data_IF_017701031459
#
_entry.id   IF_017701031459
#
_cell.length_a   1.000
_cell.length_b   1.000
_cell.length_c   1.000
_cell.angle_alpha   90.00
_cell.angle_beta   90.00
_cell.angle_gamma   90.00
#
_symmetry.space_group_name_H-M   'P 1'
#
loop_
_entity.id
_entity.type
_entity.pdbx_description
1 polymer ?
#
# COMPACT_ATOMS: atom_id res chain seq x y z
N UNK A 1 -23.05 12.93 -10.74
CA UNK A 1 -21.70 11.66 -10.63
C UNK A 1 -20.73 11.81 -11.81
N UNK A 2 -19.41 12.00 -11.44
CA UNK A 2 -18.37 11.68 -12.35
C UNK A 2 -18.11 10.35 -13.14
N UNK A 3 -18.25 10.30 -14.47
CA UNK A 3 -17.83 8.95 -14.74
C UNK A 3 -16.73 8.91 -15.28
N UNK A 4 -15.88 7.69 -15.11
CA UNK A 4 -14.57 7.39 -14.93
C UNK A 4 -13.97 5.91 -14.96
N UNK A 5 -12.72 6.02 -15.35
CA UNK A 5 -12.53 4.44 -15.40
C UNK A 5 -11.03 4.08 -14.79
N UNK A 6 -11.28 2.87 -14.51
CA UNK A 6 -9.79 2.61 -14.08
C UNK A 6 -8.77 1.48 -14.67
N UNK A 7 -7.58 1.60 -14.86
CA UNK A 7 -6.46 0.54 -15.69
C UNK A 7 -5.17 0.14 -14.76
N UNK A 8 -4.45 -0.46 -15.49
CA UNK A 8 -3.11 -0.41 -14.87
C UNK A 8 -2.58 0.79 -15.18
N UNK A 9 -1.07 1.03 -14.59
CA UNK A 9 -0.46 1.86 -14.78
C UNK A 9 0.45 1.94 -16.47
N UNK A 10 0.28 2.56 -16.87
CA UNK A 10 1.44 2.61 -17.97
C UNK A 10 2.68 1.98 -18.03
N UNK A 11 3.34 1.40 -18.79
CA UNK A 11 4.61 1.32 -18.96
C UNK A 11 5.48 1.72 -19.57
N UNK A 12 6.48 2.16 -18.92
CA UNK A 12 7.74 3.10 -19.03
C UNK A 12 8.98 2.23 -20.11
N UNK A 13 9.42 2.60 -21.42
CA UNK A 13 10.15 2.02 -21.59
C UNK A 13 10.09 0.43 -21.90
N UNK A 14 8.89 -0.12 -22.49
CA UNK A 14 8.43 -1.55 -22.66
C UNK A 14 7.97 -2.41 -20.94
N UNK A 15 8.66 -1.52 -20.31
CA UNK A 15 9.08 -2.23 -18.62
C UNK A 15 7.50 -1.97 -17.92
N UNK A 16 7.18 -2.77 -16.91
CA UNK A 16 5.78 -2.54 -16.17
C UNK A 16 6.21 -1.82 -15.22
N UNK A 17 5.28 -0.83 -14.43
CA UNK A 17 5.55 0.10 -13.61
C UNK A 17 5.16 -0.74 -12.66
N UNK A 18 6.37 -0.67 -11.33
CA UNK A 18 6.48 -1.68 -10.42
C UNK A 18 5.46 -0.66 -9.51
N UNK A 19 4.82 -0.90 -8.77
CA UNK A 19 4.07 -0.16 -8.06
C UNK A 19 4.37 -0.82 -6.25
N UNK A 20 4.36 -0.16 -5.36
CA UNK A 20 4.59 -0.85 -3.68
C UNK A 20 2.90 -1.14 -3.36
N UNK A 21 2.96 -2.26 -3.14
CA UNK A 21 1.96 -3.41 -2.37
C UNK A 21 1.84 -3.04 -1.04
N UNK A 22 0.86 -2.57 -0.17
CA UNK A 22 0.31 -2.63 1.01
C UNK A 22 -0.24 -3.91 1.52
N UNK A 23 0.01 -4.46 2.53
CA UNK A 23 -1.55 -5.54 3.03
C UNK A 23 -1.34 -4.93 4.47
N UNK A 24 -2.72 -5.00 4.99
CA UNK A 24 -3.27 -5.09 6.07
C UNK A 24 -2.74 -6.16 7.19
N UNK A 25 -2.26 -6.01 7.69
CA UNK A 25 -2.21 -7.34 8.42
C UNK A 25 -2.48 -7.81 10.27
N UNK A 26 -2.96 -8.62 10.94
CA UNK A 26 -3.27 -8.50 12.67
C UNK A 26 -2.43 -9.52 12.93
N UNK A 27 -1.99 -8.98 14.43
CA UNK A 27 -1.12 -9.19 14.89
C UNK A 27 -1.33 -9.99 16.40
N UNK A 28 -1.41 -10.50 17.50
CA UNK A 28 -1.74 -11.01 18.45
C UNK A 28 -0.77 -10.23 19.53
N UNK A 29 -0.68 -9.76 20.39
CA UNK A 29 0.40 -8.65 21.32
C UNK A 29 0.77 -10.25 22.36
N UNK A 30 2.09 -10.27 22.64
CA UNK A 30 2.84 -11.07 23.41
C UNK A 30 2.24 -10.70 24.82
N UNK A 31 1.85 -9.97 25.22
CA UNK A 31 1.19 -9.56 26.30
C UNK A 31 -0.01 -9.62 26.68
N UNK A 32 -0.72 -10.27 26.25
CA UNK A 32 -2.25 -10.84 25.90
C UNK A 32 -1.89 -12.14 26.49
N UNK A 33 -3.13 -12.09 27.53
CA UNK A 33 -3.64 -13.35 28.36
C UNK A 33 -4.56 -14.42 27.60
N UNK A 34 -4.90 -13.89 26.33
CA UNK A 34 -6.16 -14.58 25.49
C UNK A 34 -5.02 -14.48 24.13
N UNK A 35 -3.94 -14.96 24.29
CA UNK A 35 -3.47 -15.51 22.54
C UNK A 35 -4.02 -16.22 22.49
N UNK A 36 -4.79 -17.86 22.67
CA UNK A 36 -5.52 -18.69 21.65
C UNK A 36 -6.47 -18.03 21.03
N UNK A 37 -7.45 -17.08 22.39
CA UNK A 37 -8.19 -16.56 21.09
C UNK A 37 -8.04 -15.55 20.42
N UNK A 38 -7.22 -14.77 20.42
CA UNK A 38 -6.79 -13.96 19.57
C UNK A 38 -6.56 -14.96 18.04
N UNK A 39 -5.81 -15.52 18.34
CA UNK A 39 -5.45 -16.92 17.18
C UNK A 39 -7.19 -17.18 16.28
N UNK A 40 -7.72 -17.56 17.07
CA UNK A 40 -8.89 -18.53 16.73
C UNK A 40 -9.85 -17.11 15.71
N UNK A 41 -10.07 -16.00 16.62
CA UNK A 41 -10.95 -15.19 15.92
C UNK A 41 -9.89 -14.55 14.69
N UNK A 42 -8.72 -14.49 14.54
CA UNK A 42 -7.93 -13.96 13.20
C UNK A 42 -8.40 -14.70 12.59
N UNK A 43 -8.11 -16.19 12.88
CA UNK A 43 -8.10 -17.48 12.09
C UNK A 43 -10.11 -17.65 11.13
N UNK A 44 -11.20 -17.50 12.24
CA UNK A 44 -12.07 -16.90 11.77
C UNK A 44 -12.12 -15.60 10.48
N UNK A 45 -11.56 -15.03 10.78
CA UNK A 45 -11.60 -13.52 9.96
C UNK A 45 -10.92 -13.88 8.16
N UNK A 46 -9.95 -14.60 8.36
CA UNK A 46 -9.13 -14.99 7.09
C UNK A 46 -10.06 -16.03 6.59
N UNK A 47 -10.74 -17.20 7.50
CA UNK A 47 -11.83 -18.28 7.22
C UNK A 47 -13.11 -17.64 6.29
N UNK A 48 -13.24 -16.13 6.93
CA UNK A 48 -14.92 -16.53 6.56
C UNK A 48 -15.15 -15.12 6.42
N UNK A 49 -14.22 -14.25 6.04
CA UNK A 49 -14.22 -12.47 6.86
C UNK A 49 -14.73 -12.06 4.78
N UNK A 50 -13.82 -12.92 4.34
CA UNK A 50 -13.50 -12.30 2.85
C UNK A 50 -14.14 -11.65 2.02
N UNK A 51 -15.60 -11.88 1.56
CA UNK A 51 -16.55 -11.35 0.99
C UNK A 51 -17.35 -10.07 2.13
N UNK A 52 -17.37 -10.24 3.35
CA UNK A 52 -18.02 -9.13 4.07
C UNK A 52 -16.55 -7.88 4.37
N UNK A 53 -15.46 -8.13 4.18
CA UNK A 53 -14.44 -7.58 4.07
C UNK A 53 -14.72 -6.29 2.37
N UNK A 54 -14.57 -7.17 1.74
CA UNK A 54 -14.60 -6.95 0.35
C UNK A 54 -15.95 -5.70 -0.06
N UNK A 55 -16.83 -6.03 0.92
CA UNK A 55 -18.53 -5.72 0.46
C UNK A 55 -18.50 -4.78 1.20
N UNK A 56 -17.78 -4.18 2.77
CA UNK A 56 -17.85 -3.02 3.41
C UNK A 56 -16.99 -2.49 2.69
N UNK A 57 -15.67 -2.41 2.43
CA UNK A 57 -14.75 -1.51 1.54
C UNK A 57 -13.90 -1.95 0.87
N UNK A 58 -14.38 -2.39 0.04
CA UNK A 58 -13.49 -3.41 -0.95
C UNK A 58 -12.23 -3.32 -1.12
N UNK A 59 -11.34 -4.51 0.38
CA UNK A 59 -10.85 -4.96 0.62
C UNK A 59 -10.17 -6.25 -0.31
N UNK A 60 -9.35 -6.06 -0.92
CA UNK A 60 -8.91 -7.49 -1.97
C UNK A 60 -8.62 -8.95 -1.02
N UNK A 61 -8.79 -9.66 -0.55
CA UNK A 61 -8.35 -10.94 0.38
C UNK A 61 -6.76 -11.44 -0.68
N UNK A 62 -5.95 -11.17 0.20
CA UNK A 62 -4.63 -11.79 0.17
C UNK A 62 -4.80 -13.10 -0.15
N UNK A 63 -5.63 -14.32 0.28
CA UNK A 63 -6.09 -15.49 -0.14
C UNK A 63 -6.60 -15.43 -1.17
N UNK A 64 -5.32 -16.00 -2.32
CA UNK A 64 -5.72 -16.30 -3.65
C UNK A 64 -6.93 -16.83 -3.84
N UNK A 65 -7.65 -18.06 -3.54
CA UNK A 65 -9.19 -18.81 -3.43
C UNK A 65 -10.48 -17.67 -3.13
N UNK A 66 -10.24 -16.88 -2.83
CA UNK A 66 -11.30 -16.15 -2.01
C UNK A 66 -11.00 -14.26 -2.86
N UNK A 67 -10.53 -14.37 -3.94
CA UNK A 67 -10.26 -13.85 -5.01
C UNK A 67 -11.43 -13.35 -6.43
N UNK A 68 -11.63 -15.24 -5.99
CA UNK A 68 -12.70 -15.90 -7.56
C UNK A 68 -13.85 -15.16 -7.04
N UNK A 69 -14.46 -14.95 -6.06
CA UNK A 69 -15.88 -14.54 -5.34
C UNK A 69 -16.39 -14.08 -6.66
N UNK A 70 -17.55 -13.83 -7.28
CA UNK A 70 -18.43 -13.07 -8.19
C UNK A 70 -18.12 -12.01 -8.03
N UNK A 71 -18.28 -11.32 -6.50
CA UNK A 71 -18.68 -9.90 -6.34
C UNK A 71 -17.00 -9.25 -7.20
N UNK A 72 -16.33 -9.55 -6.69
CA UNK A 72 -14.59 -9.75 -7.37
C UNK A 72 -14.53 -9.74 -8.54
N UNK A 73 -15.06 -10.89 -9.42
CA UNK A 73 -14.59 -11.22 -10.74
C UNK A 73 -14.94 -10.69 -11.16
N UNK A 74 -16.29 -9.82 -10.95
CA UNK A 74 -17.43 -9.27 -12.06
C UNK A 74 -17.22 -7.71 -11.39
N UNK A 75 -16.31 -7.04 -11.00
CA UNK A 75 -15.97 -5.91 -10.78
C UNK A 75 -14.56 -5.54 -11.50
N UNK A 76 -15.08 -4.75 -12.87
CA UNK A 76 -14.05 -4.37 -13.68
C UNK A 76 -12.15 -3.58 -12.55
N UNK A 77 -13.13 -2.46 -11.79
CA UNK A 77 -11.52 -1.45 -11.02
C UNK A 77 -11.45 -2.75 -9.93
N UNK A 78 -11.88 -3.44 -9.70
CA UNK A 78 -11.04 -4.53 -8.73
C UNK A 78 -10.47 -5.48 -9.19
N UNK A 79 -10.55 -5.76 -10.78
CA UNK A 79 -9.64 -6.60 -11.75
C UNK A 79 -8.38 -5.70 -12.12
N UNK A 80 -8.66 -4.39 -12.56
CA UNK A 80 -7.43 -3.61 -12.63
C UNK A 80 -6.14 -3.27 -11.78
N UNK A 81 -7.03 -3.31 -10.58
CA UNK A 81 -5.89 -3.42 -9.23
C UNK A 81 -5.29 -4.91 -8.86
N UNK A 82 -5.98 -5.81 -9.09
CA UNK A 82 -5.58 -7.31 -9.08
C UNK A 82 -4.03 -7.59 -10.37
N UNK A 83 -4.31 -6.86 -11.13
CA UNK A 83 -3.69 -6.72 -12.48
C UNK A 83 -2.47 -5.80 -12.17
N UNK A 84 -2.80 -4.46 -11.30
CA UNK A 84 -1.37 -4.13 -11.19
C UNK A 84 -0.55 -4.88 -9.86
N UNK A 85 -1.34 -5.08 -8.80
CA UNK A 85 -0.98 -5.62 -7.73
C UNK A 85 -0.20 -6.94 -8.43
N UNK A 86 -0.18 -7.80 -9.07
CA UNK A 86 0.93 -8.87 -9.97
C UNK A 86 1.72 -8.08 -10.49
N UNK A 87 2.00 -6.64 -11.14
CA UNK A 87 3.32 -6.32 -10.90
C UNK A 87 3.73 -5.32 -10.47
N UNK A 88 3.53 -5.90 -8.50
CA UNK A 88 3.54 -4.63 -7.42
C UNK A 88 4.71 -5.71 -6.86
N UNK A 89 5.70 -4.67 -6.19
CA UNK A 89 6.46 -5.68 -5.10
C UNK A 89 5.91 -4.86 -3.61
N UNK A 90 6.26 -5.40 -2.43
CA UNK A 90 6.15 -5.36 -1.21
C UNK A 90 6.74 -3.87 -0.64
N UNK A 91 5.91 -3.42 -0.08
CA UNK A 91 7.04 -2.04 0.70
C UNK A 91 7.72 -2.32 1.64
N UNK A 92 9.32 -1.98 1.42
CA UNK A 92 10.31 -2.06 2.60
C UNK A 92 10.00 -1.84 3.49
N UNK A 93 10.38 -3.05 4.52
CA UNK A 93 10.02 -3.05 6.01
C UNK A 93 10.84 -2.50 6.86
N UNK A 94 12.01 -1.24 6.21
CA UNK A 94 12.74 -0.78 7.18
C UNK A 94 11.93 0.28 8.03
N UNK A 95 12.50 0.86 8.97
CA UNK A 95 12.24 2.20 9.92
C UNK A 95 12.03 3.22 9.38
N UNK A 96 13.15 3.53 8.32
CA UNK A 96 13.64 4.86 7.46
C UNK A 96 12.38 5.26 6.47
N UNK A 97 11.22 4.10 6.39
CA UNK A 97 10.09 4.12 5.67
C UNK A 97 9.32 5.21 6.07
N UNK A 98 9.55 5.38 7.13
CA UNK A 98 7.94 6.05 8.03
C UNK A 98 8.75 7.67 7.62
N UNK A 99 9.70 7.60 7.14
CA UNK A 99 10.20 9.62 7.11
C UNK A 99 9.76 9.90 5.84
N UNK A 100 9.77 9.11 5.11
CA UNK A 100 9.40 8.80 3.26
C UNK A 100 8.18 9.31 2.96
N UNK A 101 6.82 9.53 4.09
CA UNK A 101 5.07 9.82 3.66
C UNK A 101 5.81 11.19 3.69
N UNK A 102 5.96 11.87 4.62
CA UNK A 102 5.77 13.36 5.21
C UNK A 102 6.76 14.09 4.06
N UNK A 103 8.01 13.25 3.95
CA UNK A 103 8.95 14.53 3.05
C UNK A 103 8.49 13.58 1.31
N UNK A 104 7.64 12.77 0.86
CA UNK A 104 6.89 13.05 0.22
C UNK A 104 5.85 13.74 -0.21
N UNK A 105 5.03 13.88 0.63
CA UNK A 105 3.35 15.21 0.31
C UNK A 105 4.11 15.93 0.55
N UNK A 106 5.18 16.74 1.03
CA UNK A 106 5.33 17.72 1.25
C UNK A 106 5.73 18.71 -0.27
N UNK A 107 7.08 17.90 -0.94
CA UNK A 107 7.67 18.12 -1.83
C UNK A 107 6.63 18.10 -2.69
N UNK A 108 5.91 17.01 -3.33
CA UNK A 108 4.51 17.04 -3.96
C UNK A 108 4.03 18.12 -4.17
N UNK A 109 3.42 18.66 -2.91
CA UNK A 109 2.35 20.12 -2.32
C UNK A 109 3.01 20.44 -3.20
N UNK A 110 4.79 21.22 -2.56
CA UNK A 110 4.98 22.24 -3.45
C UNK A 110 5.52 22.44 -4.40
N UNK A 111 5.81 21.24 -5.40
CA UNK A 111 5.40 21.15 -6.90
C UNK A 111 4.16 21.55 -7.35
N UNK A 112 3.13 20.96 -6.94
CA UNK A 112 1.77 21.52 -7.27
C UNK A 112 1.12 22.69 -7.17
N UNK A 113 1.82 23.65 -5.99
CA UNK A 113 1.39 24.96 -5.78
C UNK A 113 2.76 25.91 -6.84
N UNK A 114 3.55 25.65 -7.46
CA UNK A 114 4.50 26.44 -8.14
C UNK A 114 5.41 26.78 -7.46
N UNK A 115 5.78 26.03 -6.10
CA UNK A 115 6.63 26.63 -5.44
C UNK A 115 8.17 26.25 -6.15
N UNK A 116 8.17 24.84 -6.07
CA UNK A 116 9.36 24.22 -6.85
C UNK A 116 9.10 23.36 -8.39
N UNK A 117 9.88 22.94 -9.11
CA UNK A 117 9.84 22.62 -10.12
C UNK A 117 9.72 20.92 -10.06
N UNK A 118 9.39 19.81 -10.85
CA UNK A 118 9.48 18.35 -10.54
C UNK A 118 11.05 18.07 -10.19
N UNK A 119 12.03 18.75 -10.78
CA UNK A 119 13.68 18.57 -10.50
C UNK A 119 13.93 18.69 -9.38
N UNK A 120 13.71 20.21 -8.64
CA UNK A 120 13.67 20.24 -7.59
C UNK A 120 13.25 19.71 -6.38
N UNK A 121 12.33 19.09 -6.82
CA UNK A 121 11.42 18.52 -5.53
C UNK A 121 11.72 17.38 -5.67
N UNK A 122 12.28 16.46 -6.71
CA UNK A 122 12.79 15.05 -6.34
C UNK A 122 14.46 15.38 -5.75
N UNK A 123 14.56 16.40 -6.04
CA UNK A 123 16.29 16.67 -5.16
C UNK A 123 16.24 16.71 -3.93
N UNK A 124 15.29 17.78 -3.59
CA UNK A 124 14.89 18.04 -2.12
C UNK A 124 14.29 16.68 -1.52
N UNK A 125 13.45 15.89 -2.04
CA UNK A 125 12.83 14.78 -1.02
C UNK A 125 14.03 13.25 -1.56
N UNK A 126 15.04 13.46 -2.10
CA UNK A 126 16.83 12.45 -2.11
C UNK A 126 17.20 13.45 -0.44
N UNK A 127 17.43 14.43 -0.86
CA UNK A 127 18.60 15.32 0.08
C UNK A 127 17.79 15.14 1.86
N UNK A 128 16.45 15.49 1.81
CA UNK A 128 15.81 15.59 2.95
C UNK A 128 15.37 13.58 3.94
N UNK A 129 15.60 12.78 3.11
CA UNK A 129 15.12 11.37 3.24
C UNK A 129 16.89 10.84 3.88
N UNK A 130 17.88 11.56 2.99
CA UNK A 130 18.93 10.98 3.72
C UNK A 130 19.69 12.01 4.55
N UNK A 131 19.22 12.66 4.99
CA UNK A 131 19.51 13.20 6.02
C UNK A 131 18.71 13.11 7.43
N UNK A 132 16.95 12.74 7.31
CA UNK A 132 16.13 11.60 7.99
C UNK A 132 17.06 10.72 8.48
N UNK A 133 17.68 9.67 7.33
CA UNK A 133 18.17 8.64 7.87
C UNK A 133 19.54 8.69 8.73
N UNK A 134 20.21 9.98 8.58
CA UNK A 134 21.83 9.90 8.88
C UNK A 134 21.55 10.68 10.72
N UNK A 135 20.33 11.47 10.93
CA UNK A 135 19.68 11.41 11.80
C UNK A 135 19.78 10.07 12.73
N UNK A 136 18.85 9.37 12.20
CA UNK A 136 17.97 8.06 12.84
C UNK A 136 19.14 7.13 13.32
N UNK A 137 20.52 7.14 12.71
CA UNK A 137 21.69 6.34 12.73
C UNK A 137 22.81 6.79 14.05
N UNK A 138 22.55 8.68 13.97
CA UNK A 138 23.20 9.15 14.88
C UNK A 138 22.69 8.86 16.03
N UNK A 139 21.95 8.87 16.16
CA UNK A 139 21.01 8.42 17.39
C UNK A 139 21.07 7.11 18.15
N UNK A 140 21.28 6.29 17.76
CA UNK A 140 22.04 5.20 18.13
C UNK A 140 22.78 5.03 18.86
#
# INVERSE_FOLDING_TARGET
>A
GVSFGITEMPTFNDENFVTPVGTQVSFVSNSSEKQDAAWQFIKYLIDNGAVDMYEAGDRIPAKLSDQNIDAIQNNEYTQAFIAQINNGEPMPTVSEMGQLWTIHTNNIRSMWSGEQTPEEAAKNMVAQLEEAINLMDSGK
#
